data_IF_998418103646
#
_entry.id   IF_998418103646
#
_cell.length_a   1.000
_cell.length_b   1.000
_cell.length_c   1.000
_cell.angle_alpha   90.00
_cell.angle_beta   90.00
_cell.angle_gamma   90.00
#
_symmetry.space_group_name_H-M   'P 1'
#
loop_
_entity.id
_entity.type
_entity.pdbx_description
1 polymer ?
#
# COMPACT_ATOMS: atom_id res chain seq x y z
N UNK A 1 11.16 -2.96 13.16
CA UNK A 1 9.93 -1.66 12.35
C UNK A 1 9.22 -1.26 13.40
N UNK A 2 9.51 0.42 13.29
CA UNK A 2 8.49 0.88 14.03
C UNK A 2 6.97 1.75 13.29
N UNK A 3 5.98 0.48 13.60
CA UNK A 3 4.95 1.02 12.88
C UNK A 3 3.97 2.23 14.05
N UNK A 4 3.06 2.80 13.33
CA UNK A 4 2.42 3.99 13.33
C UNK A 4 1.13 2.96 14.73
N UNK A 5 1.74 2.83 16.07
CA UNK A 5 0.88 1.72 16.77
C UNK A 5 -0.50 1.92 16.74
N UNK A 6 -1.56 2.99 16.55
CA UNK A 6 -2.56 3.42 16.43
C UNK A 6 -3.41 2.89 15.50
N UNK A 7 -2.32 2.88 14.37
CA UNK A 7 -2.53 1.90 12.96
C UNK A 7 -2.78 0.85 12.53
N UNK A 8 -1.46 0.24 13.10
CA UNK A 8 -0.79 -1.08 13.52
C UNK A 8 -2.37 -2.12 14.32
N UNK A 9 -2.70 -1.40 15.43
CA UNK A 9 -3.71 -2.08 16.25
C UNK A 9 -4.95 -1.97 15.81
N UNK A 10 -5.55 -0.70 14.49
CA UNK A 10 -6.63 -1.41 13.63
C UNK A 10 -6.36 -2.47 12.76
N UNK A 11 -4.93 -2.25 11.79
CA UNK A 11 -4.83 -3.80 11.45
C UNK A 11 -5.45 -4.88 11.97
N UNK A 12 -4.35 -5.13 13.52
CA UNK A 12 -4.91 -6.68 13.91
C UNK A 12 -6.19 -7.06 14.07
N UNK A 13 -6.68 -5.58 14.85
CA UNK A 13 -7.74 -5.92 15.33
C UNK A 13 -9.24 -6.13 14.65
N UNK A 14 -8.65 -5.41 13.26
CA UNK A 14 -10.34 -5.58 12.08
C UNK A 14 -9.80 -6.96 11.42
N UNK A 15 -8.48 -7.22 10.70
CA UNK A 15 -8.17 -7.90 9.62
C UNK A 15 -7.30 -9.15 10.18
N UNK A 16 -7.43 -9.58 11.36
CA UNK A 16 -6.98 -10.66 12.16
C UNK A 16 -5.57 -11.13 12.97
N UNK A 17 -5.00 -11.85 13.32
CA UNK A 17 -3.89 -12.00 13.88
C UNK A 17 -3.01 -12.97 12.66
N UNK A 18 -1.61 -12.64 12.91
CA UNK A 18 -0.72 -13.19 12.00
C UNK A 18 -0.66 -12.36 10.77
N UNK A 19 -1.13 -11.62 10.21
CA UNK A 19 -0.05 -10.90 9.06
C UNK A 19 1.24 -10.54 9.21
N UNK A 20 1.95 -11.44 8.65
CA UNK A 20 3.17 -10.82 8.57
C UNK A 20 3.66 -9.33 7.76
N UNK A 21 3.88 -8.05 8.25
CA UNK A 21 4.01 -7.10 7.86
C UNK A 21 5.72 -6.97 7.20
N UNK A 22 5.54 -6.60 6.08
CA UNK A 22 7.01 -6.43 5.55
C UNK A 22 7.39 -5.18 5.68
N UNK A 23 6.63 -3.98 6.10
CA UNK A 23 6.95 -2.52 5.68
C UNK A 23 5.58 -1.93 5.68
N UNK A 24 5.77 -0.37 6.17
CA UNK A 24 5.25 0.55 6.02
C UNK A 24 5.08 1.82 5.78
N UNK A 25 4.44 2.48 5.33
CA UNK A 25 4.04 4.03 4.95
C UNK A 25 3.30 5.14 5.16
N UNK A 26 3.23 6.24 5.07
CA UNK A 26 2.59 7.08 4.97
C UNK A 26 1.66 7.15 3.33
N UNK A 27 0.74 7.36 3.43
CA UNK A 27 -0.47 7.67 1.92
C UNK A 27 -1.52 7.96 2.27
N UNK A 28 -2.22 8.63 0.81
CA UNK A 28 -3.40 8.95 0.29
C UNK A 28 -4.33 7.76 -0.08
N UNK A 29 -5.54 7.20 0.08
CA UNK A 29 -6.06 6.30 -0.58
C UNK A 29 -7.59 7.42 -0.94
N UNK A 30 -7.76 6.84 -2.57
CA UNK A 30 -9.16 7.15 -2.74
C UNK A 30 -9.79 6.27 -3.53
N UNK A 31 -11.05 6.14 -2.82
CA UNK A 31 -12.26 5.12 -3.04
C UNK A 31 -13.33 5.43 -3.31
N UNK A 32 -14.01 5.98 -5.06
CA UNK A 32 -15.10 6.30 -5.19
C UNK A 32 -14.69 7.74 -4.97
N UNK A 33 -13.83 8.26 -5.36
CA UNK A 33 -13.49 10.55 -4.84
C UNK A 33 -13.25 10.37 -4.06
N UNK A 34 -13.14 9.52 -3.01
CA UNK A 34 -13.11 10.00 -1.52
C UNK A 34 -11.49 10.02 -1.17
N UNK A 35 -10.53 10.84 -0.74
CA UNK A 35 -9.34 10.80 -0.40
C UNK A 35 -9.58 10.34 1.09
N UNK A 36 -8.54 9.63 1.30
CA UNK A 36 -8.14 9.50 2.79
C UNK A 36 -6.76 9.30 3.09
N UNK A 37 -6.27 10.13 4.09
CA UNK A 37 -4.75 10.13 4.60
C UNK A 37 -4.81 8.71 5.59
N UNK A 38 -3.97 7.95 5.69
CA UNK A 38 -3.65 6.83 6.78
C UNK A 38 -2.07 6.34 6.35
N UNK A 39 -2.42 4.95 6.59
CA UNK A 39 -1.34 4.19 6.97
C UNK A 39 -1.53 2.60 5.86
N UNK A 40 -0.22 2.77 4.93
CA UNK A 40 -0.50 1.34 4.06
C UNK A 40 0.35 0.89 5.09
N UNK A 41 0.20 -0.84 5.05
CA UNK A 41 0.92 -1.75 5.57
C UNK A 41 1.30 -2.88 4.47
N UNK A 42 2.53 -3.69 4.19
CA UNK A 42 2.39 -4.41 3.56
C UNK A 42 2.92 -5.79 3.64
N UNK A 43 2.41 -6.60 3.38
CA UNK A 43 2.55 -7.79 3.55
C UNK A 43 3.08 -8.88 2.16
N UNK A 44 3.05 -10.03 1.98
CA UNK A 44 3.68 -10.57 0.63
C UNK A 44 2.78 -11.18 -0.25
N UNK A 45 0.93 -10.63 0.18
CA UNK A 45 0.24 -11.20 -0.79
C UNK A 45 -0.83 -9.31 -0.97
N UNK A 46 -0.49 -8.56 -0.11
CA UNK A 46 -1.73 -7.72 0.09
C UNK A 46 -1.05 -6.51 0.65
N UNK A 47 -1.69 -5.08 -0.06
CA UNK A 47 -1.22 -3.80 0.56
C UNK A 47 -2.67 -3.56 1.55
N UNK A 48 -2.28 -3.38 2.52
CA UNK A 48 -3.93 -2.59 3.61
C UNK A 48 -3.77 -1.44 4.21
N UNK A 49 -4.59 -0.69 3.81
CA UNK A 49 -4.85 0.62 4.00
C UNK A 49 -5.40 1.11 5.07
N UNK A 50 -5.32 1.69 6.00
CA UNK A 50 -5.23 1.94 7.18
C UNK A 50 -5.25 3.33 7.69
N UNK A 51 -6.51 3.82 8.32
CA UNK A 51 -6.70 4.86 9.31
C UNK A 51 -7.55 4.90 10.60
N UNK A 52 -6.59 4.56 11.47
CA UNK A 52 -7.25 4.78 12.71
C UNK A 52 -8.40 5.69 13.75
N UNK A 53 -8.15 6.85 12.97
CA UNK A 53 -8.89 7.81 13.64
C UNK A 53 -10.37 7.57 12.70
N UNK A 54 -10.63 6.70 12.18
CA UNK A 54 -12.14 6.75 11.16
C UNK A 54 -12.53 5.19 11.98
N UNK A 55 -11.40 4.21 12.35
CA UNK A 55 -11.96 2.58 12.31
C UNK A 55 -11.56 2.08 10.64
N UNK A 56 -11.08 2.69 10.27
CA UNK A 56 -10.98 2.29 8.56
C UNK A 56 -9.71 1.42 8.30
N UNK A 57 -10.72 0.66 7.53
CA UNK A 57 -9.37 -0.30 6.93
C UNK A 57 -10.08 -0.84 5.93
N UNK A 58 -9.17 -1.15 4.82
CA UNK A 58 -9.44 -1.55 3.28
C UNK A 58 -8.03 -2.37 2.79
N UNK A 59 -8.34 -3.66 2.15
CA UNK A 59 -7.64 -4.45 1.75
C UNK A 59 -7.47 -4.41 -0.15
N UNK A 60 -6.43 -4.65 -0.32
CA UNK A 60 -5.82 -4.41 -1.63
C UNK A 60 -5.12 -5.39 -1.39
N UNK A 61 -5.56 -6.60 -2.61
CA UNK A 61 -4.79 -7.78 -3.36
C UNK A 61 -4.09 -7.64 -4.69
N UNK A 62 -2.66 -7.76 -3.96
CA UNK A 62 -1.70 -7.48 -5.18
C UNK A 62 -2.03 -8.17 -6.91
N UNK A 63 -2.75 -8.93 -6.52
CA UNK A 63 -3.51 -9.56 -8.08
C UNK A 63 -4.42 -8.47 -8.75
N UNK A 64 -5.16 -7.74 -8.16
CA UNK A 64 -5.89 -6.61 -8.40
C UNK A 64 -5.10 -4.74 -8.71
N UNK A 65 -4.24 -4.81 -8.61
CA UNK A 65 -3.36 -3.95 -9.39
C UNK A 65 -3.42 -3.73 -10.59
N UNK A 66 -3.30 -2.37 -11.28
CA UNK A 66 -3.18 -2.28 -12.18
C UNK A 66 -2.04 -1.99 -12.98
N UNK A 67 -1.63 -0.85 -12.27
CA UNK A 67 -0.39 -0.13 -12.66
C UNK A 67 0.05 0.50 -11.32
N UNK A 68 1.50 0.48 -11.06
CA UNK A 68 2.28 1.15 -10.00
C UNK A 68 3.30 2.09 -10.68
N UNK A 69 2.77 3.65 -10.26
CA UNK A 69 3.54 4.51 -11.15
C UNK A 69 4.27 5.25 -10.28
N UNK A 70 5.95 5.48 -10.31
CA UNK A 70 6.48 6.57 -9.79
C UNK A 70 6.11 7.69 -10.20
N UNK A 71 6.31 9.09 -9.04
CA UNK A 71 6.29 9.99 -9.55
C UNK A 71 6.98 10.77 -8.24
N UNK A 72 8.50 11.60 -9.19
CA UNK A 72 9.43 12.17 -8.35
C UNK A 72 9.10 13.62 -8.99
N UNK A 73 9.00 14.62 -7.47
CA UNK A 73 9.27 15.81 -7.79
C UNK A 73 10.34 16.00 -6.90
N UNK A 74 10.61 17.64 -6.83
CA UNK A 74 11.64 18.10 -5.95
C UNK A 74 11.73 18.31 -4.60
N UNK A 75 9.82 18.15 -3.96
CA UNK A 75 9.62 18.54 -2.81
C UNK A 75 8.89 16.82 -2.28
N UNK A 76 8.19 15.97 -3.09
CA UNK A 76 7.87 15.15 -3.26
C UNK A 76 8.16 14.28 -3.96
N UNK A 77 8.36 12.48 -3.45
CA UNK A 77 8.59 11.22 -3.72
C UNK A 77 7.60 10.15 -3.65
N UNK A 78 6.29 9.58 -4.37
CA UNK A 78 5.63 8.81 -4.32
C UNK A 78 5.08 8.11 -5.33
N UNK A 79 4.34 6.74 -4.78
CA UNK A 79 4.18 5.49 -6.02
C UNK A 79 2.34 6.12 -5.77
N UNK A 80 2.08 6.23 -6.94
CA UNK A 80 0.76 5.66 -7.51
C UNK A 80 0.26 4.42 -7.73
N UNK A 81 -0.26 3.81 -6.99
CA UNK A 81 -1.19 3.03 -7.26
C UNK A 81 -2.16 2.93 -7.67
N UNK A 82 -2.76 2.23 -9.31
CA UNK A 82 -4.24 2.08 -9.32
C UNK A 82 -4.86 0.68 -9.40
N UNK A 83 -5.54 0.39 -8.88
CA UNK A 83 -6.32 -0.83 -8.43
C UNK A 83 -8.26 -0.93 -8.90
N UNK A 84 -8.37 -1.84 -9.29
CA UNK A 84 -9.97 -1.89 -9.54
C UNK A 84 -10.26 -0.93 -10.48
N UNK A 85 -11.55 -0.41 -10.94
CA UNK A 85 -12.25 0.68 -11.10
C UNK A 85 -12.32 2.35 -10.39
N UNK A 86 -11.73 2.60 -11.26
CA UNK A 86 -11.27 4.34 -10.65
C UNK A 86 -10.60 4.33 -9.32
N UNK A 87 -10.00 3.21 -8.48
CA UNK A 87 -9.40 3.36 -7.70
C UNK A 87 -8.16 3.81 -7.45
N UNK A 88 -7.53 4.66 -6.26
CA UNK A 88 -5.87 4.89 -6.49
C UNK A 88 -5.46 4.64 -5.24
N UNK A 89 -3.88 4.11 -5.02
CA UNK A 89 -3.49 4.49 -3.60
C UNK A 89 -1.83 5.20 -3.78
N UNK A 90 -1.99 6.11 -2.92
CA UNK A 90 -0.97 6.89 -3.24
C UNK A 90 0.19 6.74 -2.09
N UNK A 91 1.46 6.40 -2.06
CA UNK A 91 2.33 5.96 -0.83
C UNK A 91 3.84 6.45 -0.87
N UNK A 92 3.92 7.50 0.15
CA UNK A 92 4.71 8.37 0.04
C UNK A 92 6.58 7.35 0.03
N UNK A 93 7.18 7.72 -0.33
CA UNK A 93 8.74 7.91 0.03
C UNK A 93 9.38 8.27 0.71
N UNK A 94 10.00 8.03 1.67
CA UNK A 94 10.79 8.72 2.74
C UNK A 94 12.22 8.59 2.56
N UNK A 95 12.58 7.41 2.05
CA UNK A 95 14.07 7.43 2.41
C UNK A 95 14.50 5.93 1.68
N UNK A 96 15.43 5.51 0.81
CA UNK A 96 16.06 5.20 0.13
C UNK A 96 15.79 3.36 0.75
N UNK A 97 15.60 3.07 1.38
CA UNK A 97 15.19 1.72 2.46
C UNK A 97 13.71 1.74 2.16
N UNK A 98 12.70 2.38 2.60
CA UNK A 98 11.67 2.59 1.88
C UNK A 98 11.33 2.29 0.24
N UNK A 99 12.16 2.99 -0.22
CA UNK A 99 12.19 2.58 -2.21
C UNK A 99 13.07 1.03 -2.43
N UNK A 100 13.68 0.91 -1.96
CA UNK A 100 14.22 -0.58 -2.38
C UNK A 100 13.25 -1.87 -2.33
N UNK A 101 12.46 -1.53 -0.56
CA UNK A 101 11.11 -2.62 -0.59
C UNK A 101 10.07 -2.61 -1.29
N UNK A 102 9.66 -0.96 -1.45
CA UNK A 102 8.52 -0.46 -2.52
C UNK A 102 8.88 -1.62 -3.76
N UNK A 103 10.15 -1.46 -4.15
CA UNK A 103 10.81 -1.62 -5.58
C UNK A 103 10.58 -3.27 -5.83
N UNK A 104 10.94 -3.86 -4.84
CA UNK A 104 11.01 -5.61 -4.39
C UNK A 104 9.25 -5.73 -4.43
N UNK A 105 8.67 -5.14 -4.22
CA UNK A 105 7.00 -5.66 -4.28
C UNK A 105 6.65 -5.21 -5.52
N UNK A 106 6.73 -4.39 -6.50
CA UNK A 106 6.81 -3.70 -7.26
C UNK A 106 7.36 -5.32 -8.75
N UNK A 107 8.65 -5.30 -8.58
CA UNK A 107 8.88 -6.85 -9.19
C UNK A 107 8.25 -8.16 -8.44
N UNK A 108 7.69 -8.16 -7.56
CA UNK A 108 6.17 -9.10 -7.03
C UNK A 108 5.19 -9.20 -8.07
N UNK A 109 4.69 -8.41 -8.10
CA UNK A 109 3.55 -7.66 -8.82
C UNK A 109 3.59 -8.05 -10.23
N UNK A 110 4.66 -7.31 -10.99
CA UNK A 110 4.56 -7.37 -12.11
C UNK A 110 5.30 -9.38 -12.47
N UNK A 111 5.87 -10.36 -11.84
CA UNK A 111 6.31 -10.87 -12.01
C UNK A 111 5.15 -12.20 -11.61
N UNK A 112 4.34 -11.64 -11.20
CA UNK A 112 2.53 -12.33 -11.21
C UNK A 112 1.69 -12.21 -12.33
N UNK A 113 1.90 -10.77 -12.98
CA UNK A 113 0.93 -10.92 -13.89
C UNK A 113 1.45 -11.29 -14.93
N UNK A 114 3.52 -11.62 -15.26
CA UNK A 114 3.62 -11.82 -16.21
C UNK A 114 3.18 -13.87 -16.33
N UNK A 115 3.13 -14.11 -15.24
CA UNK A 115 2.35 -15.55 -15.61
C UNK A 115 1.47 -16.18 -15.61
N UNK A 116 0.25 -14.90 -15.32
CA UNK A 116 -1.16 -15.15 -15.66
C UNK A 116 -1.66 -15.17 -17.71
N UNK A 117 -0.01 -14.86 -18.15
CA UNK A 117 -0.32 -13.87 -19.85
C UNK A 117 0.14 -15.30 -20.45
N UNK A 118 0.67 -16.76 -19.96
CA UNK A 118 0.56 -17.83 -20.56
C UNK A 118 0.12 -18.83 -20.23
#
# INVERSE_FOLDING_TARGET
>A
MSYYKNDFNVLTTKLGENIEILFSSKGTFNCDGNDRNGSYFFSKTHLYFIRGKDNFAYRIPFKDILSIDRHKKTLSDYLLITYGKNKTAKIVIYNSETLEIINYLINIVNSVENQKSL
#
